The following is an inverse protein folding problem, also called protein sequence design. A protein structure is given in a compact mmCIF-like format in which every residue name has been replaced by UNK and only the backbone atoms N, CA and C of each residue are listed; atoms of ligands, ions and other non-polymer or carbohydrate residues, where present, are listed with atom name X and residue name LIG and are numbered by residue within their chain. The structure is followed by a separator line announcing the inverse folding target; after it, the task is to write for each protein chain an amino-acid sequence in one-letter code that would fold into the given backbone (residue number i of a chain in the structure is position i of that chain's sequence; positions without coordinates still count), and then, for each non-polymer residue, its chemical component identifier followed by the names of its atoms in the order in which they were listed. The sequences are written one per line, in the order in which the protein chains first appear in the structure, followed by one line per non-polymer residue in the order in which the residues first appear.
data_IF_031069681106
#
_entry.id   IF_031069681106
#
_cell.length_a   1.000
_cell.length_b   1.000
_cell.length_c   1.000
_cell.angle_alpha   90.00
_cell.angle_beta   90.00
_cell.angle_gamma   90.00
#
_symmetry.space_group_name_H-M   'P 1'
#
loop_
_entity.id
_entity.type
_entity.pdbx_description
1 polymer ?
#
# COMPACT_ATOMS: atom_id res chain seq x y z
N UNK A 1 17.70 -4.16 11.54
CA UNK A 1 15.95 -3.77 11.46
C UNK A 1 15.42 -2.74 10.57
N UNK A 2 16.03 -1.50 10.06
CA UNK A 2 15.38 -0.36 9.59
C UNK A 2 15.40 -1.01 7.73
N UNK A 3 16.57 -1.30 7.42
CA UNK A 3 16.78 -1.78 5.93
C UNK A 3 15.41 -2.71 5.60
N UNK A 4 15.07 -3.70 6.10
CA UNK A 4 14.52 -4.71 5.85
C UNK A 4 13.37 -4.44 5.63
N UNK A 5 12.77 -3.35 6.67
CA UNK A 5 11.45 -2.81 6.43
C UNK A 5 11.66 -1.81 4.90
N UNK A 6 12.58 -0.95 4.58
CA UNK A 6 12.49 -0.54 3.49
C UNK A 6 12.26 -1.13 2.36
N UNK A 7 12.81 -2.40 2.49
CA UNK A 7 12.71 -3.33 1.34
C UNK A 7 11.36 -3.77 1.23
N UNK A 8 10.57 -4.16 2.05
CA UNK A 8 9.01 -4.56 2.04
C UNK A 8 8.24 -3.61 1.82
N UNK A 9 8.31 -2.03 2.19
CA UNK A 9 7.44 -1.30 2.08
C UNK A 9 8.24 0.04 1.65
N UNK A 10 8.30 0.00 0.25
CA UNK A 10 9.06 1.03 -0.68
C UNK A 10 8.13 2.03 -0.27
N UNK A 11 8.57 3.45 -0.45
CA UNK A 11 7.66 4.72 -0.40
C UNK A 11 7.39 4.91 -1.81
N UNK A 12 5.96 4.53 -2.40
CA UNK A 12 5.59 4.76 -3.68
C UNK A 12 5.08 6.72 -3.81
N UNK A 13 5.24 6.28 -5.07
CA UNK A 13 5.12 8.22 -5.58
C UNK A 13 3.25 8.18 -5.75
N UNK A 14 3.26 8.99 -5.15
CA UNK A 14 2.02 9.70 -4.80
C UNK A 14 1.42 10.45 -6.05
N UNK A 15 0.21 10.03 -6.96
CA UNK A 15 -0.17 11.11 -7.93
C UNK A 15 -1.95 11.44 -7.94
N UNK A 16 -2.38 12.12 -8.85
CA UNK A 16 -3.83 12.35 -8.56
C UNK A 16 -4.41 12.24 -9.96
N UNK A 17 -5.65 11.64 -10.00
CA UNK A 17 -5.92 10.87 -10.57
C UNK A 17 -7.47 12.12 -11.31
N UNK A 18 -7.55 12.65 -12.33
CA UNK A 18 -9.33 12.96 -12.95
C UNK A 18 -10.37 12.59 -12.15
N UNK A 19 -11.33 13.25 -11.26
CA UNK A 19 -12.23 12.75 -10.64
C UNK A 19 -11.80 12.43 -8.94
N UNK A 20 -10.56 11.74 -9.10
CA UNK A 20 -10.58 11.05 -7.90
C UNK A 20 -10.03 12.75 -6.61
N UNK A 21 -11.31 12.94 -5.52
CA UNK A 21 -10.34 13.89 -4.51
C UNK A 21 -9.19 13.55 -3.79
N UNK A 22 -8.82 12.34 -3.53
CA UNK A 22 -7.48 11.39 -3.06
C UNK A 22 -6.43 11.49 -3.70
N UNK A 23 -5.29 11.64 -3.26
CA UNK A 23 -4.25 11.20 -3.97
C UNK A 23 -3.82 9.53 -3.78
N UNK A 24 -3.37 8.72 -5.17
CA UNK A 24 -3.03 7.53 -5.00
C UNK A 24 -1.75 7.14 -5.13
N UNK A 25 -1.56 5.89 -5.10
CA UNK A 25 0.00 5.26 -5.23
C UNK A 25 -0.78 4.04 -6.03
N UNK A 26 0.26 3.46 -6.75
CA UNK A 26 0.30 2.38 -7.91
C UNK A 26 0.78 1.02 -6.91
N UNK A 27 0.09 0.40 -6.66
CA UNK A 27 0.44 -0.50 -5.65
C UNK A 27 1.22 -1.85 -6.14
N UNK A 28 1.43 -1.94 -7.45
CA UNK A 28 2.07 -2.98 -7.94
C UNK A 28 3.46 -2.44 -8.85
N UNK A 29 4.07 -1.51 -8.06
CA UNK A 29 5.32 -1.46 -7.76
C UNK A 29 5.76 -1.56 -6.26
N UNK A 30 5.35 -2.52 -5.55
CA UNK A 30 5.54 -3.09 -4.19
C UNK A 30 6.09 -4.81 -4.70
N UNK A 31 7.19 -4.73 -4.16
CA UNK A 31 7.31 -6.65 -3.60
C UNK A 31 6.10 -7.59 -3.83
N UNK A 32 6.31 -8.80 -4.43
CA UNK A 32 5.11 -9.55 -4.63
C UNK A 32 4.75 -9.85 -3.57
N UNK A 33 5.42 -10.33 -2.54
CA UNK A 33 5.33 -10.37 -1.23
C UNK A 33 4.35 -9.43 -0.42
N UNK A 34 4.54 -8.28 -0.36
CA UNK A 34 4.30 -7.11 0.19
C UNK A 34 3.10 -6.74 -0.34
N UNK A 35 2.80 -7.05 -1.83
CA UNK A 35 1.64 -6.74 -2.56
C UNK A 35 0.35 -7.63 -2.29
N UNK A 36 0.83 -8.81 -2.09
CA UNK A 36 0.00 -10.11 -1.62
C UNK A 36 -0.82 -9.77 -0.09
N UNK A 37 0.02 -9.32 0.69
CA UNK A 37 -0.02 -9.27 1.85
C UNK A 37 -1.36 -7.57 2.06
N UNK A 38 -0.83 -6.46 1.26
CA UNK A 38 -1.63 -5.58 0.95
C UNK A 38 -3.13 -5.41 0.35
N UNK A 39 -3.51 -6.73 -0.82
CA UNK A 39 -4.52 -7.09 -1.72
C UNK A 39 -5.11 -7.58 -0.70
N UNK A 40 -4.61 -8.44 -0.08
CA UNK A 40 -5.52 -9.29 1.45
C UNK A 40 -5.88 -8.24 2.15
N UNK A 41 -5.36 -7.03 2.67
CA UNK A 41 -5.21 -6.30 3.65
C UNK A 41 -6.97 -5.64 3.18
N UNK A 42 -6.65 -4.70 1.30
CA UNK A 42 -7.43 -4.07 0.62
C UNK A 42 -8.70 -4.95 0.76
N UNK A 43 -9.28 -6.14 0.30
CA UNK A 43 -10.31 -7.30 0.29
C UNK A 43 -11.43 -6.94 1.46
N UNK A 44 -12.43 -6.35 0.75
CA UNK A 44 -13.54 -5.64 1.21
C UNK A 44 -13.37 -3.86 1.33
N UNK A 45 -12.49 -3.44 0.97
CA UNK A 45 -12.34 -2.03 1.57
C UNK A 45 -12.52 -1.35 -0.63
N UNK A 46 -12.84 -0.21 -0.04
CA UNK A 46 -13.58 0.51 -1.11
C UNK A 46 -12.24 1.51 -2.11
N UNK A 47 -11.66 0.83 -3.42
CA UNK A 47 -10.73 1.14 -3.95
C UNK A 47 -11.26 2.20 -5.07
N UNK A 48 -10.37 3.27 -5.39
CA UNK A 48 -10.94 4.66 -6.41
C UNK A 48 -10.83 4.10 -7.54
N UNK A 49 -9.55 3.11 -7.80
CA UNK A 49 -9.54 2.30 -9.44
C UNK A 49 -9.01 1.06 -9.07
N UNK A 50 -9.75 0.20 -10.21
CA UNK A 50 -9.18 -0.98 -10.72
C UNK A 50 -7.98 -1.90 -10.34
N UNK A 51 -6.74 -0.52 -10.20
CA UNK A 51 -5.46 -0.74 -10.57
C UNK A 51 -4.59 0.03 -9.11
N UNK A 52 -5.01 1.59 -9.06
CA UNK A 52 -4.49 2.35 -7.97
C UNK A 52 -5.45 2.42 -7.02
N UNK A 53 -4.86 2.32 -5.60
CA UNK A 53 -5.02 2.74 -4.50
C UNK A 53 -5.06 4.07 -3.98
N UNK A 54 -5.49 4.45 -2.65
CA UNK A 54 -5.60 6.24 -2.18
C UNK A 54 -4.15 5.74 -1.31
N UNK A 55 -3.46 6.96 -0.97
CA UNK A 55 -1.90 7.06 -0.68
C UNK A 55 -2.44 6.87 0.82
N UNK A 56 -3.09 7.04 1.57
CA UNK A 56 -3.52 6.73 2.70
C UNK A 56 -3.75 5.44 3.62
N UNK A 57 -4.33 4.80 2.55
CA UNK A 57 -4.67 3.25 2.67
C UNK A 57 -3.06 2.48 2.92
N UNK A 58 -2.31 2.83 1.73
CA UNK A 58 -1.14 2.61 1.50
C UNK A 58 -0.49 2.97 3.34
N UNK A 59 -0.48 3.73 3.13
CA UNK A 59 0.03 4.48 5.06
C UNK A 59 -0.09 3.91 6.19
N UNK A 60 -1.45 3.50 5.81
CA UNK A 60 -2.06 2.84 6.82
C UNK A 60 -1.26 1.24 7.04
N UNK A 61 -1.85 0.74 5.72
CA UNK A 61 -0.91 -0.65 5.67
C UNK A 61 0.44 -0.35 6.45
N UNK A 62 1.76 0.31 5.62
CA UNK A 62 2.69 0.31 6.14
C UNK A 62 2.91 0.44 7.76
N UNK A 63 2.06 1.35 8.11
CA UNK A 63 1.84 1.43 9.68
C UNK A 63 1.49 0.13 10.34
N UNK A 64 0.45 -0.43 10.18
CA UNK A 64 0.36 -1.75 10.35
C UNK A 64 1.22 -3.15 10.49
N UNK A 65 2.10 -2.94 9.24
CA UNK A 65 2.81 -3.91 9.34
C UNK A 65 4.32 -3.57 10.32
N UNK A 66 5.15 -2.18 10.40
CA UNK A 66 5.70 -1.64 11.37
C UNK A 66 5.36 -1.88 12.83
N UNK A 67 3.87 -1.66 12.88
CA UNK A 67 3.66 -2.08 14.37
C UNK A 67 3.42 -3.55 15.17
N UNK A 68 3.47 -4.38 13.65
CA UNK A 68 3.58 -5.72 13.81
C UNK A 68 2.09 -6.65 14.14
N UNK A 69 1.36 -6.08 13.20
CA UNK A 69 -0.17 -6.25 13.14
C UNK A 69 -0.37 -6.59 11.86
N UNK A 70 0.15 -6.76 11.02
CA UNK A 70 0.29 -7.39 9.91
C UNK A 70 1.86 -7.92 9.44
N UNK A 71 1.16 -9.23 9.00
CA UNK A 71 3.10 -10.27 8.96
C UNK A 71 2.93 -9.82 7.22
N UNK A 72 3.93 -9.44 6.91
CA UNK A 72 4.14 -9.65 5.46
C UNK A 72 5.13 -11.19 5.31
N UNK A 73 4.67 -12.70 4.52
CA UNK A 73 5.13 -13.64 4.73
C UNK A 73 5.38 -13.80 3.16
#
# INVERSE_FOLDING_TARGET
MSVEFNLLLPELNEFEIDNVQYKVVDPTELPDRTFKAFDAYMRGSAAPHLVYVYSHDYSHFCMLVRRGDITIT
#
